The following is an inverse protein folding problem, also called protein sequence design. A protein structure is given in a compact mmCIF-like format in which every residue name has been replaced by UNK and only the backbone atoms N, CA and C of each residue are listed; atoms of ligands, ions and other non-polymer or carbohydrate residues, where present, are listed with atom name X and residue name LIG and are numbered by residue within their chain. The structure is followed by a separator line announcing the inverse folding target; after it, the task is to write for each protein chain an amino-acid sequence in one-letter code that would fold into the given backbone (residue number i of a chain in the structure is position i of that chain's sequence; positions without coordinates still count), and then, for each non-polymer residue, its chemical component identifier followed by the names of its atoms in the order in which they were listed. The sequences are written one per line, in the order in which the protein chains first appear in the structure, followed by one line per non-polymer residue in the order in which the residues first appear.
data_IF_707410381569
#
_entry.id   IF_707410381569
#
_cell.length_a   1.000
_cell.length_b   1.000
_cell.length_c   1.000
_cell.angle_alpha   90.00
_cell.angle_beta   90.00
_cell.angle_gamma   90.00
#
_symmetry.space_group_name_H-M   'P 1'
#
loop_
_entity.id
_entity.type
_entity.pdbx_description
1 polymer ?
#
# COMPACT_ATOMS: atom_id res chain seq x y z
N UNK A 1 -18.90 10.07 -19.01
CA UNK A 1 -18.02 8.57 -19.35
C UNK A 1 -16.16 8.59 -19.27
N UNK A 2 -16.04 8.49 -17.89
CA UNK A 2 -14.86 8.65 -17.06
C UNK A 2 -13.92 8.17 -17.42
N UNK A 3 -12.53 8.50 -18.43
CA UNK A 3 -11.67 7.75 -18.66
C UNK A 3 -10.53 6.71 -17.32
N UNK A 4 -10.80 5.64 -17.79
CA UNK A 4 -10.17 4.83 -17.12
C UNK A 4 -9.15 4.84 -16.88
N UNK A 5 -8.67 5.41 -15.88
CA UNK A 5 -6.90 5.72 -15.72
C UNK A 5 -6.57 4.25 -15.76
N UNK A 6 -5.50 3.73 -16.31
CA UNK A 6 -4.45 2.51 -16.84
C UNK A 6 -3.76 2.39 -15.36
N UNK A 7 -3.98 1.75 -14.73
CA UNK A 7 -2.98 1.72 -13.55
C UNK A 7 -1.35 1.52 -14.31
N UNK A 8 -0.27 1.95 -13.14
CA UNK A 8 0.88 1.76 -14.21
C UNK A 8 1.14 0.49 -13.16
N UNK A 9 1.11 0.06 -12.53
CA UNK A 9 1.18 -0.98 -11.54
C UNK A 9 0.02 -1.89 -10.71
N UNK A 10 -0.10 -3.08 -11.03
CA UNK A 10 -1.05 -3.64 -10.17
C UNK A 10 -0.71 -5.49 -9.76
N UNK A 11 -1.07 -5.53 -8.55
CA UNK A 11 -0.80 -6.26 -7.79
C UNK A 11 -1.55 -6.61 -6.52
N UNK A 12 -1.39 -7.79 -6.19
CA UNK A 12 -2.48 -8.18 -5.33
C UNK A 12 -1.39 -8.62 -3.87
N UNK A 13 -1.99 -8.01 -3.21
CA UNK A 13 -1.52 -7.47 -2.20
C UNK A 13 -2.35 -8.28 -0.39
N UNK A 14 -1.62 -9.14 0.48
CA UNK A 14 -1.73 -10.26 1.44
C UNK A 14 -1.35 -10.14 2.71
N UNK A 15 -1.61 -9.54 3.62
CA UNK A 15 -0.74 -8.80 4.84
C UNK A 15 -1.60 -9.99 5.93
N UNK A 16 -0.60 -10.34 6.50
CA UNK A 16 -1.03 -11.08 8.08
C UNK A 16 -0.15 -10.29 9.05
N UNK A 17 -1.27 -9.82 10.00
CA UNK A 17 -0.76 -8.72 10.58
C UNK A 17 -0.51 -9.17 12.44
N UNK A 18 0.79 -9.07 12.60
CA UNK A 18 1.99 -8.02 12.68
C UNK A 18 2.90 -8.52 11.59
N UNK A 19 2.73 -7.77 10.20
CA UNK A 19 4.27 -7.96 9.22
C UNK A 19 4.44 -8.84 8.35
N UNK A 20 3.64 -10.02 8.47
CA UNK A 20 3.55 -10.65 7.06
C UNK A 20 3.05 -10.94 6.09
N UNK A 21 4.04 -10.66 4.67
CA UNK A 21 3.28 -9.63 3.57
C UNK A 21 4.09 -10.61 2.44
N UNK A 22 2.42 -10.84 1.61
CA UNK A 22 3.26 -11.11 0.00
C UNK A 22 2.37 -10.33 -0.85
N UNK A 23 3.32 -10.10 -1.37
CA UNK A 23 2.94 -9.48 -3.22
C UNK A 23 3.11 -10.40 -4.20
N UNK A 24 2.08 -10.80 -5.12
CA UNK A 24 2.27 -11.18 -6.38
C UNK A 24 1.55 -10.07 -7.47
N UNK A 25 2.55 -9.67 -8.15
CA UNK A 25 2.68 -8.71 -9.26
C UNK A 25 1.98 -9.59 -10.24
N UNK A 26 0.73 -8.32 -10.78
CA UNK A 26 -0.05 -8.95 -12.28
C UNK A 26 0.92 -8.12 -13.29
N UNK A 27 1.17 -6.24 -13.08
CA UNK A 27 1.82 -5.84 -14.09
C UNK A 27 2.60 -4.62 -13.42
N UNK A 28 3.92 -4.47 -14.35
CA UNK A 28 4.31 -4.81 -15.35
C UNK A 28 4.65 -7.00 -14.82
N UNK A 29 5.55 -7.12 -14.40
CA UNK A 29 5.79 -8.06 -14.15
C UNK A 29 5.27 -9.28 -13.82
N UNK A 30 3.76 -9.55 -14.70
CA UNK A 30 2.83 -10.77 -14.56
C UNK A 30 3.65 -12.16 -13.90
N UNK A 31 3.11 -12.78 -12.93
CA UNK A 31 4.15 -14.37 -12.66
C UNK A 31 5.36 -13.80 -11.77
N UNK A 32 5.45 -12.58 -11.11
CA UNK A 32 6.47 -12.34 -10.37
C UNK A 32 5.84 -12.06 -8.71
N UNK A 33 6.70 -12.77 -7.34
CA UNK A 33 5.62 -12.49 -6.44
C UNK A 33 7.21 -12.45 -5.51
N UNK A 34 6.51 -11.30 -4.06
CA UNK A 34 7.87 -11.18 -3.20
C UNK A 34 6.97 -11.62 -1.78
N UNK A 35 7.82 -12.41 -1.24
CA UNK A 35 7.46 -12.36 0.39
C UNK A 35 7.96 -11.99 1.59
N UNK A 36 8.07 -11.42 2.01
CA UNK A 36 8.50 -10.64 3.20
C UNK A 36 7.87 -11.18 4.35
N UNK A 37 8.82 -11.43 5.40
CA UNK A 37 8.65 -12.38 6.69
C UNK A 37 9.05 -11.53 7.77
N UNK A 38 8.06 -11.17 8.76
CA UNK A 38 9.02 -10.19 9.72
C UNK A 38 9.77 -10.85 11.33
N UNK A 39 9.61 -11.85 11.55
CA UNK A 39 10.40 -12.87 11.94
C UNK A 39 12.18 -13.23 11.35
N UNK A 40 12.21 -13.27 10.28
CA UNK A 40 13.43 -12.89 9.49
C UNK A 40 14.13 -11.92 9.34
N UNK A 41 13.16 -10.67 9.20
CA UNK A 41 13.46 -9.85 8.35
C UNK A 41 14.25 -9.71 6.52
N UNK A 42 13.36 -10.53 6.25
CA UNK A 42 13.75 -11.58 4.70
C UNK A 42 13.03 -10.78 3.65
N UNK A 43 13.32 -10.89 2.49
CA UNK A 43 11.92 -11.14 1.03
C UNK A 43 12.54 -11.81 0.39
N UNK A 44 11.72 -12.84 0.22
CA UNK A 44 11.81 -14.03 -0.75
C UNK A 44 11.56 -13.24 -1.62
N UNK A 45 12.12 -13.39 -3.14
CA UNK A 45 11.61 -12.89 -4.27
C UNK A 45 11.40 -14.13 -5.94
N UNK A 46 10.29 -14.05 -6.28
CA UNK A 46 10.73 -14.97 -7.63
C UNK A 46 10.51 -14.01 -8.46
N UNK A 47 11.44 -13.00 -9.41
CA UNK A 47 11.14 -12.43 -10.48
C UNK A 47 10.37 -13.16 -11.07
N UNK A 48 10.16 -13.92 -12.19
CA UNK A 48 9.51 -14.38 -13.06
C UNK A 48 9.03 -15.65 -12.84
N UNK A 49 7.57 -16.23 -13.23
CA UNK A 49 7.32 -17.78 -13.14
C UNK A 49 8.19 -18.83 -13.96
N UNK A 50 8.08 -18.62 -15.36
CA UNK A 50 9.24 -19.51 -15.58
C UNK A 50 10.98 -19.70 -14.85
N UNK A 51 11.20 -18.87 -14.60
CA UNK A 51 12.63 -18.85 -14.16
C UNK A 51 12.69 -19.64 -12.41
N UNK A 52 13.38 -21.14 -12.70
CA UNK A 52 13.69 -21.49 -11.22
C UNK A 52 14.57 -21.01 -10.48
N UNK A 53 14.21 -19.55 -9.94
CA UNK A 53 14.97 -18.58 -9.18
C UNK A 53 14.57 -18.10 -8.19
N UNK A 54 14.63 -18.14 -7.20
CA UNK A 54 14.32 -17.70 -5.67
C UNK A 54 15.41 -17.07 -5.31
N UNK A 55 14.92 -15.87 -5.01
CA UNK A 55 16.38 -15.03 -4.39
C UNK A 55 15.89 -14.06 -2.74
N UNK A 56 16.76 -13.78 -2.15
CA UNK A 56 17.07 -13.52 -0.95
C UNK A 56 17.15 -12.45 -0.98
N UNK A 57 16.41 -11.66 -0.64
CA UNK A 57 16.77 -9.88 -0.21
C UNK A 57 16.71 -9.41 0.80
N UNK A 58 17.10 -8.17 1.52
CA UNK A 58 16.83 -7.20 2.42
C UNK A 58 15.64 -6.18 1.78
N UNK A 59 14.53 -6.16 3.20
CA UNK A 59 13.47 -5.08 2.84
C UNK A 59 14.00 -4.01 2.14
N UNK A 60 14.94 -3.17 2.46
CA UNK A 60 15.14 -2.13 1.81
C UNK A 60 16.08 -2.40 0.19
N UNK A 61 16.42 -3.26 0.01
CA UNK A 61 17.18 -3.65 -1.40
C UNK A 61 16.65 -2.75 -2.51
N UNK A 62 16.96 -1.49 -3.12
CA UNK A 62 16.50 -1.20 -4.75
C UNK A 62 16.20 -2.07 -5.44
N UNK A 63 16.38 -3.21 -5.54
CA UNK A 63 15.69 -4.29 -6.44
C UNK A 63 14.02 -4.58 -6.13
N UNK A 64 13.95 -4.39 -5.18
CA UNK A 64 12.49 -4.46 -4.60
C UNK A 64 11.68 -3.44 -4.44
N UNK A 65 12.80 -2.26 -3.97
CA UNK A 65 11.95 -0.51 -3.87
C UNK A 65 11.10 -0.42 -5.25
N UNK A 66 10.09 0.45 -4.53
CA UNK A 66 8.85 0.95 -5.55
C UNK A 66 9.31 1.96 -6.30
N UNK A 67 9.18 2.63 -7.61
CA UNK A 67 9.68 3.95 -8.57
C UNK A 67 9.60 5.06 -7.29
N UNK A 68 8.50 4.95 -6.36
CA UNK A 68 8.28 5.60 -5.36
C UNK A 68 8.78 5.67 -3.52
N UNK A 69 9.60 4.95 -3.76
CA UNK A 69 10.35 4.18 -2.56
C UNK A 69 9.71 3.75 -1.71
N UNK A 70 8.37 3.13 -1.92
CA UNK A 70 8.20 1.85 -1.54
C UNK A 70 8.73 0.51 -1.07
N UNK A 71 8.80 0.41 -0.25
CA UNK A 71 9.87 -1.03 0.35
C UNK A 71 8.57 -2.05 0.68
N UNK A 72 8.35 -3.23 0.54
CA UNK A 72 7.17 -4.22 0.55
C UNK A 72 7.23 -4.80 2.41
N UNK A 73 7.93 -3.98 3.16
CA UNK A 73 7.85 -4.12 4.38
C UNK A 73 6.57 -3.01 4.83
N UNK A 74 6.42 -1.82 4.24
CA UNK A 74 5.88 -1.05 4.43
C UNK A 74 4.55 -0.24 3.62
N UNK A 75 4.51 -1.42 2.08
CA UNK A 75 3.78 -0.85 1.23
C UNK A 75 2.15 -0.78 1.63
N UNK A 76 1.47 -1.76 2.61
CA UNK A 76 0.28 -1.86 2.96
C UNK A 76 -0.45 -1.13 3.90
N UNK A 77 -1.57 -0.92 4.04
CA UNK A 77 -2.38 -0.14 4.40
C UNK A 77 -2.12 -0.12 5.70
N UNK A 78 -1.67 -1.66 6.65
CA UNK A 78 -1.64 -1.49 8.05
C UNK A 78 -0.20 -0.70 8.42
N UNK A 79 1.10 -0.74 7.89
CA UNK A 79 2.05 -0.06 7.85
C UNK A 79 1.36 1.40 7.73
N UNK A 80 0.61 1.72 6.56
CA UNK A 80 0.32 3.01 6.22
C UNK A 80 -0.42 3.95 7.62
N UNK A 81 -1.67 2.76 7.87
CA UNK A 81 -1.91 3.22 8.68
C UNK A 81 -1.15 3.47 10.05
N UNK A 82 -0.08 2.55 10.76
CA UNK A 82 0.74 2.69 11.49
C UNK A 82 1.36 3.87 11.64
N UNK A 83 2.04 4.16 10.62
CA UNK A 83 3.21 4.99 10.50
C UNK A 83 2.75 6.36 9.64
N UNK A 84 1.44 6.55 9.40
CA UNK A 84 1.56 8.00 8.63
C UNK A 84 -0.71 8.27 9.35
N UNK A 85 -1.10 7.29 8.85
CA UNK A 85 -2.25 7.98 9.39
C UNK A 85 -3.06 8.14 10.54
N UNK A 86 -2.52 7.11 11.75
CA UNK A 86 -3.39 7.31 13.35
C UNK A 86 -2.08 8.48 14.11
N UNK A 87 -0.76 8.44 13.56
CA UNK A 87 -0.12 9.62 14.22
C UNK A 87 -0.20 10.95 13.85
N UNK A 88 -0.92 10.57 12.88
CA UNK A 88 -1.35 12.24 11.72
C UNK A 88 -2.83 12.97 12.52
N UNK A 89 -3.18 11.93 12.67
CA UNK A 89 -4.91 12.18 12.81
C UNK A 89 -4.79 12.80 14.78
N UNK A 90 -3.88 11.63 15.36
CA UNK A 90 -4.02 12.12 17.19
C UNK A 90 -3.14 13.38 17.27
N UNK A 91 -2.38 14.13 16.38
CA UNK A 91 -1.51 15.27 16.27
C UNK A 91 -2.55 16.60 15.71
N UNK A 92 -3.73 16.21 15.04
CA UNK A 92 -4.80 17.18 14.82
C UNK A 92 -4.21 17.12 12.91
N UNK A 93 -3.06 16.39 12.23
CA UNK A 93 -2.58 16.54 10.71
C UNK A 93 -4.36 15.84 10.36
N UNK A 94 -5.00 15.22 10.15
CA UNK A 94 -6.40 14.99 9.62
C UNK A 94 -7.46 15.80 9.85
N UNK A 95 -8.07 16.19 8.79
CA UNK A 95 -9.58 16.97 8.46
C UNK A 95 -10.45 16.01 7.67
N UNK A 96 -11.46 15.89 8.57
CA UNK A 96 -12.38 15.24 7.56
C UNK A 96 -12.94 15.87 6.53
N UNK A 97 -13.29 15.66 5.41
CA UNK A 97 -13.51 16.78 4.30
C UNK A 97 -15.14 16.23 3.99
N UNK A 98 -15.23 15.16 3.53
CA UNK A 98 -16.81 15.07 2.88
C UNK A 98 -16.74 13.20 2.80
N UNK A 99 -18.32 13.10 2.49
CA UNK A 99 -18.71 11.95 1.95
C UNK A 99 -18.45 11.75 0.56
N UNK A 100 -18.76 10.44 -0.52
CA UNK A 100 -18.47 11.05 -1.78
C UNK A 100 -18.61 9.69 -2.46
N UNK A 101 -18.37 9.45 -3.42
CA UNK A 101 -18.04 8.11 -4.81
C UNK A 101 -17.00 7.72 -5.39
N UNK A 102 -16.23 6.59 -5.09
CA UNK A 102 -14.96 6.15 -5.18
C UNK A 102 -15.77 4.63 -5.82
N UNK A 103 -15.09 4.51 -6.81
CA UNK A 103 -15.52 2.97 -7.37
C UNK A 103 -16.64 2.29 -6.77
N UNK A 104 -17.61 3.01 -7.43
CA UNK A 104 -18.68 2.47 -6.75
C UNK A 104 -19.30 1.79 -5.10
N UNK A 105 -18.00 2.23 -4.73
CA UNK A 105 -18.24 2.67 -2.90
C UNK A 105 -18.87 3.92 -2.74
N UNK A 106 -19.68 3.93 -1.59
CA UNK A 106 -19.81 5.02 -0.82
C UNK A 106 -18.33 5.60 -0.05
N UNK A 107 -17.89 6.66 0.26
CA UNK A 107 -16.62 6.41 0.95
C UNK A 107 -16.81 7.50 1.83
N UNK A 108 -15.82 7.91 2.76
CA UNK A 108 -15.53 9.12 3.43
C UNK A 108 -14.22 9.52 3.09
N UNK A 109 -13.85 10.37 2.76
CA UNK A 109 -12.90 11.38 2.55
C UNK A 109 -11.92 12.01 3.52
N UNK A 110 -10.95 11.63 4.19
CA UNK A 110 -10.19 12.52 4.60
C UNK A 110 -8.81 13.26 4.39
N UNK A 111 -8.04 14.36 4.43
CA UNK A 111 -7.36 15.03 4.05
C UNK A 111 -5.93 14.49 5.50
N UNK A 112 -4.88 14.31 4.79
CA UNK A 112 -4.05 14.05 6.09
C UNK A 112 -2.72 14.91 5.54
N UNK A 113 -2.51 15.41 6.11
CA UNK A 113 -1.17 16.69 6.63
C UNK A 113 -0.01 15.52 6.92
N UNK A 114 1.43 16.00 6.56
CA UNK A 114 2.23 15.44 7.74
C UNK A 114 2.25 16.30 9.04
N UNK A 115 2.80 15.77 9.73
CA UNK A 115 2.97 16.51 11.57
C UNK A 115 4.93 16.43 11.21
N UNK A 116 5.14 17.79 11.02
CA UNK A 116 6.36 18.16 11.33
C UNK A 116 7.19 17.61 12.68
N UNK A 117 8.04 16.95 12.71
CA UNK A 117 8.36 16.19 14.03
C UNK A 117 8.97 14.52 13.65
N UNK A 118 7.89 13.53 12.94
CA UNK A 118 8.48 12.96 12.81
C UNK A 118 9.18 12.21 11.56
N UNK A 119 9.30 12.74 10.29
CA UNK A 119 10.46 12.81 9.22
C UNK A 119 10.29 13.69 8.67
N UNK A 120 11.31 14.20 7.34
CA UNK A 120 11.28 14.81 6.37
C UNK A 120 9.89 14.49 5.55
N UNK A 121 8.70 15.62 5.34
CA UNK A 121 7.92 14.82 4.84
C UNK A 121 7.89 14.24 3.45
N UNK A 122 7.93 13.10 3.21
CA UNK A 122 7.79 12.06 1.93
C UNK A 122 6.76 12.67 1.18
N UNK A 123 5.59 13.19 1.25
CA UNK A 123 4.31 14.42 1.27
C UNK A 123 4.33 15.17 1.59
N UNK A 124 3.41 15.83 1.08
CA UNK A 124 2.93 17.55 1.06
C UNK A 124 1.43 16.94 1.92
N UNK A 125 0.87 16.34 1.31
CA UNK A 125 -0.68 16.45 1.53
C UNK A 125 -1.24 14.73 0.95
N UNK A 126 -2.39 13.80 1.34
CA UNK A 126 -2.96 12.91 1.07
C UNK A 126 -4.13 13.30 1.59
N UNK A 127 -4.92 12.55 0.26
CA UNK A 127 -6.41 12.34 0.63
C UNK A 127 -6.80 10.81 0.62
N UNK A 128 -7.56 10.20 1.59
CA UNK A 128 -7.37 9.03 2.10
C UNK A 128 -9.63 8.86 2.02
N UNK A 129 -9.18 8.04 0.69
CA UNK A 129 -10.80 7.27 0.63
C UNK A 129 -11.03 6.18 1.37
N UNK A 130 -11.92 5.85 2.60
CA UNK A 130 -12.75 4.59 3.39
C UNK A 130 -14.00 4.54 2.33
N UNK A 131 -14.14 2.63 2.27
CA UNK A 131 -15.71 2.47 2.37
C UNK A 131 -16.22 2.50 3.37
N UNK A 132 -17.54 3.49 3.30
CA UNK A 132 -18.31 3.74 4.27
C UNK A 132 -18.92 2.45 5.80
N UNK A 133 -18.77 1.35 4.60
CA UNK A 133 -19.73 -0.03 5.59
C UNK A 133 -18.84 -0.87 6.11
N UNK A 134 -17.84 -1.05 5.12
CA UNK A 134 -16.21 -1.72 5.58
C UNK A 134 -15.23 -0.89 6.49
N UNK A 135 -15.06 0.66 6.19
CA UNK A 135 -13.91 1.01 6.80
C UNK A 135 -12.77 0.94 6.44
N UNK A 136 -12.65 -0.21 4.60
CA UNK A 136 -11.38 -0.43 4.35
C UNK A 136 -11.42 0.77 3.50
N UNK A 137 -9.63 0.96 3.30
CA UNK A 137 -9.18 1.84 2.35
C UNK A 137 -9.81 1.77 0.84
N UNK A 138 -10.26 2.55 -0.18
CA UNK A 138 -10.51 2.33 -1.25
C UNK A 138 -9.71 3.32 -2.19
N UNK A 139 -8.99 4.55 -2.10
CA UNK A 139 -7.65 4.88 -2.43
C UNK A 139 -7.32 6.11 -1.76
N UNK A 140 -5.82 6.05 -1.83
CA UNK A 140 -4.50 7.22 -1.13
C UNK A 140 -4.44 7.70 -2.43
N UNK A 141 -4.34 9.29 -2.46
CA UNK A 141 -3.80 9.88 -3.33
C UNK A 141 -2.82 11.09 -2.92
N UNK A 142 -1.39 11.04 -3.52
CA UNK A 142 -0.63 11.57 -2.87
C UNK A 142 0.00 12.91 -3.57
N UNK A 143 0.13 13.92 -3.13
CA UNK A 143 1.30 15.43 -2.91
C UNK A 143 1.99 15.38 -2.55
N UNK A 144 3.36 15.77 -3.30
CA UNK A 144 4.44 16.33 -2.87
C UNK A 144 4.53 17.83 -2.09
N UNK A 145 5.33 18.37 -1.45
CA UNK A 145 5.42 19.44 -0.57
C UNK A 145 4.80 20.81 -1.26
N UNK A 146 5.13 20.67 -2.82
CA UNK A 146 4.56 21.61 -4.19
C UNK A 146 3.30 21.70 -4.16
N UNK A 147 2.37 20.69 -4.12
CA UNK A 147 1.21 20.40 -4.59
C UNK A 147 1.36 20.08 -5.56
N UNK A 148 2.17 18.94 -6.29
CA UNK A 148 2.00 18.20 -7.21
C UNK A 148 1.60 17.34 -7.06
N UNK A 149 0.60 16.36 -7.73
CA UNK A 149 0.73 15.03 -7.72
C UNK A 149 1.88 13.87 -7.75
N UNK A 150 1.70 13.09 -6.76
CA UNK A 150 2.93 12.44 -7.17
C UNK A 150 2.52 10.66 -7.49
N UNK A 151 1.01 10.55 -7.23
CA UNK A 151 0.60 8.94 -6.99
C UNK A 151 -0.38 8.68 -6.55
N UNK A 152 -1.27 7.42 -6.90
CA UNK A 152 -2.36 6.90 -6.55
C UNK A 152 -2.65 5.51 -5.97
N UNK A 153 -2.78 5.52 -5.17
CA UNK A 153 -2.86 4.27 -4.62
C UNK A 153 -4.58 3.39 -4.53
N UNK A 154 -5.03 2.62 -5.07
CA UNK A 154 -6.44 2.21 -5.58
C UNK A 154 -6.62 0.92 -4.96
N UNK A 155 -7.40 0.50 -4.14
CA UNK A 155 -7.83 -0.68 -3.42
C UNK A 155 -9.23 -1.54 -3.88
N UNK A 156 -8.99 -2.90 -4.56
CA UNK A 156 -9.97 -3.12 -4.93
C UNK A 156 -10.01 -4.57 -4.65
N UNK A 157 -11.33 -5.24 -4.21
CA UNK A 157 -12.40 -6.22 -3.83
C UNK A 157 -10.97 -6.47 -2.29
N UNK A 158 -10.78 -5.84 -1.47
CA UNK A 158 -10.43 -5.96 -0.26
C UNK A 158 -11.40 -6.32 0.26
N UNK A 159 -10.89 -7.31 1.80
CA UNK A 159 -11.56 -8.43 2.43
C UNK A 159 -10.80 -8.43 3.23
N UNK A 160 -11.29 -8.36 5.12
CA UNK A 160 -10.75 -8.55 6.10
C UNK A 160 -10.80 -10.04 6.09
N UNK A 161 -9.69 -10.39 7.10
CA UNK A 161 -9.62 -11.53 7.77
C UNK A 161 -10.07 -13.04 6.51
N UNK A 162 -8.98 -12.83 5.57
CA UNK A 162 -9.45 -13.79 4.67
C UNK A 162 -8.29 -15.33 5.14
N UNK A 163 -9.04 -16.42 4.50
CA UNK A 163 -8.39 -17.51 5.32
C UNK A 163 -7.22 -17.47 3.85
N UNK A 164 -6.18 -18.37 5.08
CA UNK A 164 -4.95 -18.42 4.62
C UNK A 164 -4.03 -19.54 4.74
N UNK A 165 -3.29 -20.27 3.76
CA UNK A 165 -2.72 -21.63 3.99
C UNK A 165 -1.75 -21.62 5.13
N UNK A 166 -1.09 -22.28 6.45
CA UNK A 166 0.50 -21.98 6.80
C UNK A 166 1.23 -21.96 6.31
N UNK A 167 1.51 -22.09 4.75
CA UNK A 167 2.49 -22.26 3.96
C UNK A 167 2.45 -20.97 3.06
N UNK A 168 1.37 -20.48 2.63
CA UNK A 168 1.20 -18.87 1.44
C UNK A 168 2.03 -17.64 1.48
N UNK A 169 2.48 -17.29 3.10
CA UNK A 169 3.28 -16.42 3.45
C UNK A 169 5.04 -16.76 3.62
N UNK A 170 5.13 -18.07 3.25
CA UNK A 170 6.75 -18.89 2.88
C UNK A 170 6.92 -19.62 1.66
N UNK A 171 6.09 -20.19 0.64
CA UNK A 171 5.89 -20.39 -0.84
C UNK A 171 5.20 -19.58 -1.73
#
# INVERSE_FOLDING_TARGET
MGRRLKADEKMILSVRAPGDIRVDLLRPRKGAWLIYRKDTNQVRVKPFSFLPMILALDPDSSLITSRFGHTINHADYESFYSRVLAPACLLGGCVYLDRGTSMDHEVRIINVAPVFGIARPIFGRMWVSFDRKTGLPVSISTMNSRGRFMERITYAHCQWNPSFSKKFFRE
#
